data_IF_056136730419
#
_entry.id   IF_056136730419
#
_cell.length_a   1.000
_cell.length_b   1.000
_cell.length_c   1.000
_cell.angle_alpha   90.00
_cell.angle_beta   90.00
_cell.angle_gamma   90.00
#
_symmetry.space_group_name_H-M   'P 1'
#
loop_
_entity.id
_entity.type
_entity.pdbx_description
1 polymer ?
#
# COMPACT_ATOMS: atom_id res chain seq x y z
N UNK A 1 -8.54 -4.51 5.16
CA UNK A 1 -7.25 -3.56 5.27
C UNK A 1 -7.73 -3.15 6.61
N UNK A 2 -6.36 -2.33 7.12
CA UNK A 2 -6.57 -2.29 8.63
C UNK A 2 -7.72 -0.82 8.62
N UNK A 3 -8.20 -0.35 9.85
CA UNK A 3 -9.01 0.81 9.63
C UNK A 3 -8.82 1.85 9.65
N UNK A 4 -7.45 2.22 10.03
CA UNK A 4 -6.27 3.03 10.57
C UNK A 4 -5.22 3.51 9.11
N UNK A 5 -5.56 3.31 7.90
CA UNK A 5 -4.70 3.96 6.94
C UNK A 5 -5.44 5.49 6.92
N UNK A 6 -3.92 6.50 6.37
CA UNK A 6 -4.31 7.28 5.95
C UNK A 6 -5.04 7.35 4.85
N UNK A 7 -6.11 8.26 4.49
CA UNK A 7 -6.75 8.79 3.25
C UNK A 7 -5.95 8.61 1.84
N UNK A 8 -4.43 9.27 2.20
CA UNK A 8 -3.27 8.92 1.04
C UNK A 8 -3.21 7.52 0.45
N UNK A 9 -2.74 6.71 1.78
CA UNK A 9 -2.46 5.15 1.55
C UNK A 9 -3.17 4.44 1.09
N UNK A 10 -4.92 4.83 1.00
CA UNK A 10 -6.07 3.91 0.51
C UNK A 10 -6.06 4.48 -0.93
N UNK A 11 -5.84 5.67 -1.51
CA UNK A 11 -6.01 6.28 -2.31
C UNK A 11 -4.83 5.54 -3.51
N UNK A 12 -3.62 5.19 -3.13
CA UNK A 12 -2.55 5.03 -3.24
C UNK A 12 -2.79 3.63 -3.68
N UNK A 13 -3.80 2.71 -3.06
CA UNK A 13 -3.81 1.04 -2.83
C UNK A 13 -5.04 1.07 -3.90
N UNK A 14 -5.62 1.80 -4.00
CA UNK A 14 -7.02 1.82 -5.16
C UNK A 14 -6.16 2.21 -6.25
N UNK A 15 -5.17 3.15 -6.82
CA UNK A 15 -4.24 3.31 -7.58
C UNK A 15 -3.74 2.33 -8.06
N UNK A 16 -3.00 1.50 -7.36
CA UNK A 16 -2.65 0.01 -7.84
C UNK A 16 -3.20 -1.18 -8.30
N UNK A 17 -4.92 -0.90 -7.62
CA UNK A 17 -5.68 -2.06 -7.93
C UNK A 17 -6.12 -1.52 -9.62
N UNK A 18 -5.98 -0.31 -9.99
CA UNK A 18 -6.83 0.41 -10.89
C UNK A 18 -5.20 0.01 -11.99
N UNK A 19 -4.31 -0.04 -11.90
CA UNK A 19 -2.91 0.01 -13.05
C UNK A 19 -3.19 -1.21 -13.73
N UNK A 20 -3.00 -0.50 -14.97
CA UNK A 20 -2.95 -1.96 -16.06
C UNK A 20 -1.50 -2.52 -16.39
N UNK A 21 -0.72 -1.74 -15.85
CA UNK A 21 0.99 -1.78 -16.63
C UNK A 21 1.22 -2.22 -15.08
N UNK A 22 2.60 -2.89 -15.19
CA UNK A 22 3.16 -3.67 -14.32
C UNK A 22 4.28 -2.98 -13.37
N UNK A 23 4.64 -1.51 -14.07
CA UNK A 23 5.22 -0.36 -14.00
C UNK A 23 4.63 0.65 -12.86
N UNK A 24 3.28 0.49 -13.43
CA UNK A 24 2.57 1.48 -12.51
C UNK A 24 2.18 1.11 -11.01
N UNK A 25 1.66 -0.87 -11.17
CA UNK A 25 1.76 -1.34 -10.21
C UNK A 25 2.92 -1.15 -9.05
N UNK A 26 3.84 -1.34 -9.34
CA UNK A 26 5.33 -1.30 -8.59
C UNK A 26 5.35 0.51 -7.72
N UNK A 27 4.80 1.40 -9.03
CA UNK A 27 5.21 2.45 -8.24
C UNK A 27 3.87 2.94 -7.17
N UNK A 28 2.72 2.50 -7.52
CA UNK A 28 1.54 2.72 -6.56
C UNK A 28 1.53 1.76 -5.48
N UNK A 29 2.40 0.88 -5.41
CA UNK A 29 2.61 0.18 -4.62
C UNK A 29 3.51 0.46 -3.17
N UNK A 30 4.60 0.69 -3.80
CA UNK A 30 5.90 1.35 -3.41
C UNK A 30 5.35 2.78 -2.48
N UNK A 31 4.47 3.75 -3.32
CA UNK A 31 3.77 4.71 -2.51
C UNK A 31 2.90 4.52 -1.37
N UNK A 32 1.98 3.42 -1.61
CA UNK A 32 1.33 3.01 -0.60
C UNK A 32 2.20 2.34 0.69
N UNK A 33 3.06 1.83 0.37
CA UNK A 33 4.00 1.14 1.64
C UNK A 33 4.80 2.37 2.13
N UNK A 34 4.70 3.73 1.67
CA UNK A 34 5.53 4.68 1.59
C UNK A 34 4.83 5.55 3.09
N UNK A 35 3.42 5.40 3.00
CA UNK A 35 2.19 6.32 3.44
C UNK A 35 1.59 5.45 4.75
N UNK A 36 1.68 4.28 4.63
CA UNK A 36 1.67 3.46 5.75
C UNK A 36 2.51 3.56 7.02
N UNK A 37 2.04 4.25 8.04
CA UNK A 37 2.32 4.71 9.78
C UNK A 37 2.78 3.22 9.98
N UNK A 38 4.38 3.07 10.04
CA UNK A 38 4.65 2.12 11.17
C UNK A 38 5.19 1.37 12.31
N UNK A 39 3.56 0.93 12.79
CA UNK A 39 3.06 0.75 14.29
C UNK A 39 2.72 -0.76 14.18
N UNK A 40 2.84 -0.92 15.16
CA UNK A 40 2.50 -2.67 15.27
C UNK A 40 0.97 -3.00 14.86
N UNK A 41 -0.08 -2.13 14.11
CA UNK A 41 -1.36 -1.75 13.85
C UNK A 41 -1.44 -2.49 12.19
N UNK A 42 -0.03 -2.45 12.13
CA UNK A 42 0.51 -2.23 10.51
C UNK A 42 1.71 -3.03 9.77
N UNK A 43 2.31 -3.24 10.72
CA UNK A 43 3.74 -4.32 10.31
C UNK A 43 2.99 -5.96 9.62
N UNK A 44 2.21 -6.34 10.20
CA UNK A 44 1.44 -7.34 8.96
C UNK A 44 1.12 -6.97 7.82
N UNK A 45 0.50 -6.07 7.28
CA UNK A 45 -0.08 -5.45 6.23
C UNK A 45 1.31 -5.14 5.43
N UNK A 46 2.51 -4.29 6.01
CA UNK A 46 3.78 -4.32 5.41
C UNK A 46 4.35 -5.80 5.05
N UNK A 47 4.18 -6.07 5.80
CA UNK A 47 5.14 -7.81 5.70
C UNK A 47 4.12 -8.60 4.66
N UNK A 48 2.92 -8.61 4.19
CA UNK A 48 2.24 -9.00 3.25
C UNK A 48 2.35 -8.65 1.87
N UNK A 49 2.91 -7.47 1.52
CA UNK A 49 2.89 -6.43 0.63
C UNK A 49 4.39 -6.76 0.07
N UNK A 50 5.08 -7.14 0.92
CA UNK A 50 6.39 -7.35 0.60
C UNK A 50 6.92 -8.47 0.25
N UNK A 51 6.07 -9.59 0.46
CA UNK A 51 6.48 -10.81 0.32
C UNK A 51 5.74 -11.68 -1.06
N UNK A 52 5.09 -10.64 -2.02
CA UNK A 52 3.95 -10.78 -3.05
C UNK A 52 5.20 -10.46 -4.13
#
# INVERSE_FOLDING_TARGET
>A
MPTNLPPEAQAAYTRHLDANTLEEKIKTLEEFLSLIPKHKGTEKLIALHRSR
#
